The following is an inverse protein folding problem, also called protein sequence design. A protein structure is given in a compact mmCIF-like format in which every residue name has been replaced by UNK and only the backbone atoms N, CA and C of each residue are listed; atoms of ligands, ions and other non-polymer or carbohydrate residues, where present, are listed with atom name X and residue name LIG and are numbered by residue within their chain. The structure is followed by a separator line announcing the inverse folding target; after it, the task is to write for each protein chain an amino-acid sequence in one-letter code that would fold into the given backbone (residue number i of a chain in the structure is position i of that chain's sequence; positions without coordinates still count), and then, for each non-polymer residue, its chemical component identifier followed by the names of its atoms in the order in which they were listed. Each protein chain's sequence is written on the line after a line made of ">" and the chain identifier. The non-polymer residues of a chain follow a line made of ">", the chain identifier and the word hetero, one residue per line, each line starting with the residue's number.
data_IF_697256383259
#
_entry.id   IF_697256383259
#
_cell.length_a   1.000
_cell.length_b   1.000
_cell.length_c   1.000
_cell.angle_alpha   90.00
_cell.angle_beta   90.00
_cell.angle_gamma   90.00
#
_symmetry.space_group_name_H-M   'P 1'
#
loop_
_entity.id
_entity.type
_entity.pdbx_description
1 polymer ?
#
# COMPACT_ATOMS: atom_id res chain seq x y z
N UNK A 1 12.68 -15.09 -55.04
CA UNK A 1 11.86 -15.14 -54.26
C UNK A 1 11.59 -16.39 -53.33
N UNK A 2 11.30 -15.55 -52.34
CA UNK A 2 10.97 -16.23 -50.77
C UNK A 2 10.91 -15.32 -50.04
N UNK A 3 9.50 -15.70 -49.33
CA UNK A 3 8.70 -14.80 -48.45
C UNK A 3 8.45 -14.72 -47.05
N UNK A 4 7.57 -13.68 -46.36
CA UNK A 4 7.27 -13.83 -45.10
C UNK A 4 7.74 -13.51 -43.87
N UNK A 5 7.53 -13.15 -43.00
CA UNK A 5 6.80 -12.13 -42.52
C UNK A 5 7.17 -11.88 -40.94
N UNK A 6 6.62 -10.65 -40.61
CA UNK A 6 6.15 -10.47 -39.20
C UNK A 6 7.06 -10.65 -37.97
N UNK A 7 8.06 -10.06 -37.68
CA UNK A 7 8.80 -10.04 -36.12
C UNK A 7 8.63 -8.90 -35.51
N UNK A 8 7.22 -8.96 -34.80
CA UNK A 8 6.66 -8.19 -34.06
C UNK A 8 7.70 -7.28 -32.76
N UNK A 9 8.09 -6.15 -33.32
CA UNK A 9 8.87 -5.43 -32.07
C UNK A 9 8.30 -5.51 -31.33
N UNK A 10 8.26 -5.96 -30.05
CA UNK A 10 8.41 -5.52 -28.79
C UNK A 10 7.43 -4.82 -28.01
N UNK A 11 6.15 -5.03 -27.78
CA UNK A 11 5.58 -4.77 -26.98
C UNK A 11 5.85 -4.71 -25.41
N UNK A 12 6.62 -3.51 -25.56
CA UNK A 12 6.55 -3.47 -23.51
C UNK A 12 5.34 -2.42 -23.28
N UNK A 13 4.74 -3.61 -23.11
CA UNK A 13 3.39 -3.22 -22.18
C UNK A 13 4.23 -3.42 -20.69
N UNK A 14 4.05 -2.79 -19.43
CA UNK A 14 4.48 -2.52 -18.57
C UNK A 14 3.12 -2.90 -17.57
N UNK A 15 3.77 -3.95 -16.78
CA UNK A 15 2.94 -4.42 -16.11
C UNK A 15 2.27 -3.68 -15.16
N UNK A 16 0.54 -3.52 -15.40
CA UNK A 16 -0.50 -2.35 -14.94
C UNK A 16 -0.37 -3.13 -13.53
N UNK A 17 -0.41 -2.12 -12.96
CA UNK A 17 -0.63 -2.18 -11.30
C UNK A 17 -1.93 -3.21 -11.13
N UNK A 18 -1.17 -4.42 -10.60
CA UNK A 18 -2.71 -5.40 -10.53
C UNK A 18 -3.91 -4.98 -9.50
N UNK A 19 -4.83 -4.83 -10.61
CA UNK A 19 -6.17 -4.37 -9.98
C UNK A 19 -6.46 -6.47 -9.73
N UNK A 20 -6.90 -5.66 -7.79
CA UNK A 20 -7.89 -6.69 -7.29
C UNK A 20 -7.58 -7.91 -6.87
N UNK A 21 -6.41 -7.51 -6.10
CA UNK A 21 -6.48 -9.13 -5.02
C UNK A 21 -7.01 -8.79 -3.61
N UNK A 22 -8.37 -8.89 -3.77
CA UNK A 22 -9.42 -8.48 -2.45
C UNK A 22 -8.57 -9.35 -1.97
N UNK A 23 -7.46 -9.10 -0.64
CA UNK A 23 -7.04 -9.48 0.74
C UNK A 23 -7.97 -8.62 1.89
N UNK A 24 -9.05 -9.30 2.08
CA UNK A 24 -9.42 -8.12 3.13
C UNK A 24 -8.70 -7.81 4.17
N UNK A 25 -6.95 -7.99 4.46
CA UNK A 25 -6.40 -7.46 5.40
C UNK A 25 -5.46 -6.20 4.40
N UNK A 26 -5.66 -5.62 3.36
CA UNK A 26 -5.08 -4.57 2.62
C UNK A 26 -5.56 -2.98 2.97
N UNK A 27 -7.46 -3.47 2.74
CA UNK A 27 -7.95 -2.24 3.39
C UNK A 27 -8.04 -1.80 4.57
N UNK A 28 -7.44 -2.34 5.63
CA UNK A 28 -6.97 -2.48 6.95
C UNK A 28 -5.73 -1.03 6.47
N UNK A 29 -4.85 -1.49 5.59
CA UNK A 29 -3.59 -0.67 5.63
C UNK A 29 -4.16 0.76 5.14
N UNK A 30 -5.19 1.02 4.78
CA UNK A 30 -5.40 2.68 4.08
C UNK A 30 -6.07 3.61 4.71
N UNK A 31 -5.10 4.62 4.74
CA UNK A 31 -5.66 5.77 5.55
C UNK A 31 -7.08 6.61 5.06
N UNK A 32 -7.81 6.69 5.66
CA UNK A 32 -9.10 7.09 5.29
C UNK A 32 -8.70 8.44 5.38
N UNK A 33 -8.31 9.22 5.31
CA UNK A 33 -8.18 11.06 5.94
C UNK A 33 -7.50 11.33 4.54
N UNK A 34 -6.66 10.47 3.99
CA UNK A 34 -5.47 10.83 2.92
C UNK A 34 -5.05 10.14 1.87
N UNK A 35 -5.93 8.99 1.93
CA UNK A 35 -5.29 7.59 1.16
C UNK A 35 -4.34 7.04 1.40
N UNK A 36 -2.89 7.39 1.88
CA UNK A 36 -1.95 6.64 1.74
C UNK A 36 -2.08 5.47 3.06
N UNK A 37 -0.77 4.77 2.72
CA UNK A 37 -0.59 3.64 3.42
C UNK A 37 -0.74 4.00 5.15
N UNK A 38 -0.97 2.79 5.81
CA UNK A 38 -1.10 2.69 7.34
C UNK A 38 0.31 1.73 7.38
N UNK A 39 0.84 2.52 8.65
CA UNK A 39 1.80 1.59 8.89
C UNK A 39 2.02 1.45 10.45
N UNK A 40 1.94 0.14 10.82
CA UNK A 40 2.34 -0.15 12.12
C UNK A 40 3.66 0.23 13.24
N UNK A 41 3.37 0.93 13.94
CA UNK A 41 4.16 1.79 15.12
C UNK A 41 3.87 1.19 16.68
N UNK A 42 5.11 1.44 17.34
CA UNK A 42 5.01 1.04 18.56
C UNK A 42 5.14 2.29 19.27
N UNK A 43 4.20 2.81 20.16
CA UNK A 43 4.46 3.82 21.44
C UNK A 43 5.54 4.30 21.96
N UNK A 44 6.48 4.67 22.00
CA UNK A 44 7.35 4.62 22.51
C UNK A 44 7.34 5.71 24.01
N UNK A 45 6.26 6.37 24.30
CA UNK A 45 6.38 7.26 25.14
C UNK A 45 4.50 7.80 24.88
N UNK A 46 4.10 7.80 26.60
CA UNK A 46 3.01 8.30 26.73
C UNK A 46 2.32 6.90 27.74
N UNK A 47 1.04 7.38 27.76
CA UNK A 47 0.31 6.24 28.88
C UNK A 47 0.04 4.82 28.50
N UNK A 48 0.04 4.39 27.28
CA UNK A 48 0.55 2.93 27.47
C UNK A 48 1.67 2.55 25.91
N UNK A 49 3.27 2.45 26.81
CA UNK A 49 4.46 2.30 25.97
C UNK A 49 4.65 0.80 25.97
N UNK A 50 4.85 0.60 24.54
CA UNK A 50 5.00 -0.92 24.03
C UNK A 50 3.59 -1.26 23.49
N UNK A 51 2.35 -0.38 23.29
CA UNK A 51 1.09 -0.55 22.21
C UNK A 51 1.72 -0.74 20.85
N UNK A 52 1.04 -1.06 19.92
CA UNK A 52 1.08 -1.17 18.64
C UNK A 52 -0.22 -0.34 18.13
N UNK A 53 0.14 0.32 17.10
CA UNK A 53 -0.70 1.34 16.47
C UNK A 53 -0.80 1.40 15.10
N UNK A 54 -2.01 1.41 14.51
CA UNK A 54 -1.51 1.72 12.96
C UNK A 54 -1.56 3.36 12.92
N UNK A 55 -0.56 4.07 12.27
CA UNK A 55 -0.50 5.25 11.80
C UNK A 55 0.22 5.12 10.35
N UNK A 56 -0.66 7.00 10.08
CA UNK A 56 -0.35 7.37 8.97
C UNK A 56 0.97 7.63 8.35
N UNK A 57 1.48 6.97 7.09
CA UNK A 57 2.48 7.13 6.67
C UNK A 57 3.29 8.38 6.08
N UNK A 58 1.90 9.39 5.92
CA UNK A 58 1.93 10.40 5.60
C UNK A 58 2.29 11.67 6.69
N UNK A 59 2.28 11.25 8.12
CA UNK A 59 3.42 11.71 9.22
C UNK A 59 3.97 12.66 8.85
N UNK A 60 4.43 13.96 9.31
CA UNK A 60 2.95 14.85 10.00
C UNK A 60 1.85 15.30 9.06
N UNK A 61 1.83 15.44 7.74
CA UNK A 61 1.04 16.08 7.36
C UNK A 61 -0.89 15.34 7.43
N UNK A 62 -0.11 14.11 7.68
CA UNK A 62 -1.37 13.46 8.33
C UNK A 62 -1.30 12.74 9.88
N UNK A 63 -2.20 13.20 10.57
CA UNK A 63 -2.34 12.47 11.76
C UNK A 63 -3.43 10.99 12.16
N UNK A 64 -3.69 11.00 11.14
CA UNK A 64 -4.88 9.73 11.29
C UNK A 64 -4.22 8.43 11.83
N UNK A 65 -4.35 7.75 13.24
CA UNK A 65 -4.02 6.94 13.61
C UNK A 65 -5.14 5.63 14.02
N UNK A 66 -5.07 4.43 13.97
CA UNK A 66 -6.17 3.51 14.50
C UNK A 66 -5.56 2.29 15.29
N UNK A 67 -6.23 2.14 16.22
CA UNK A 67 -5.83 1.19 17.00
C UNK A 67 -5.37 -0.34 16.74
N UNK A 68 -4.22 -0.86 17.01
CA UNK A 68 -3.99 -2.45 16.59
C UNK A 68 -4.77 -3.03 17.44
N UNK A 69 -5.74 -3.66 16.93
CA UNK A 69 -6.09 -4.60 17.74
C UNK A 69 -6.30 -6.47 17.20
N UNK A 70 -5.46 -6.99 17.99
CA UNK A 70 -4.87 -8.29 17.22
C UNK A 70 -5.78 -9.40 17.15
#
# INVERSE_FOLDING_TARGET
>A
GYQVADLISSAQRKPFPSANRIRPQEVETTCQNCGANLVLRVARKGKNPGSKFWGCSNFPKCTFTREYTA
#
